data_IF_612573737191
#
_entry.id   IF_612573737191
#
_cell.length_a   1.000
_cell.length_b   1.000
_cell.length_c   1.000
_cell.angle_alpha   90.00
_cell.angle_beta   90.00
_cell.angle_gamma   90.00
#
_symmetry.space_group_name_H-M   'P 1'
#
loop_
_entity.id
_entity.type
_entity.pdbx_description
1 polymer ?
#
# COMPACT_ATOMS: atom_id res chain seq x y z
N UNK A 1 -8.96 -4.91 20.64
CA UNK A 1 -10.30 -4.05 20.30
C UNK A 1 -9.98 -4.25 18.81
N UNK A 2 -11.30 -4.60 18.42
CA UNK A 2 -11.01 -4.82 16.77
C UNK A 2 -11.64 -3.47 16.21
N UNK A 3 -10.61 -3.11 15.49
CA UNK A 3 -10.24 -1.84 15.19
C UNK A 3 -10.28 -2.10 13.23
N UNK A 4 -10.92 -3.32 12.87
CA UNK A 4 -11.00 -3.45 11.47
C UNK A 4 -12.15 -3.42 10.61
N UNK A 5 -13.56 -3.11 11.34
CA UNK A 5 -14.96 -3.18 10.36
C UNK A 5 -14.80 -1.66 9.75
N UNK A 6 -14.29 -0.47 9.93
CA UNK A 6 -14.01 0.81 9.65
C UNK A 6 -12.95 0.58 8.54
N UNK A 7 -11.73 0.07 8.24
CA UNK A 7 -10.43 -0.25 7.74
C UNK A 7 -10.59 -0.84 6.35
N UNK A 8 -11.40 -1.66 5.75
CA UNK A 8 -11.29 -2.15 4.38
C UNK A 8 -10.90 -1.38 3.38
N UNK A 9 -10.09 -1.43 2.78
CA UNK A 9 -10.00 -0.83 1.09
C UNK A 9 -11.11 -1.55 0.68
N UNK A 10 -11.87 -0.32 -0.30
CA UNK A 10 -12.86 -0.92 -1.69
C UNK A 10 -11.93 -0.82 -2.81
N UNK A 11 -13.01 -1.34 -3.91
CA UNK A 11 -12.64 -1.68 -5.42
C UNK A 11 -13.65 -0.75 -6.05
N UNK A 12 -13.15 -0.69 -7.44
CA UNK A 12 -14.01 -0.31 -8.69
C UNK A 12 -13.40 -0.76 -9.92
N UNK A 13 -14.20 -2.01 -10.58
CA UNK A 13 -14.02 -2.51 -11.90
C UNK A 13 -14.34 -0.79 -12.84
N UNK A 14 -13.16 -0.79 -14.06
CA UNK A 14 -12.96 -0.60 -15.23
C UNK A 14 -13.71 -1.27 -16.14
N UNK A 15 -14.08 -0.66 -17.04
CA UNK A 15 -14.77 -0.53 -18.16
C UNK A 15 -13.80 -1.99 -19.21
N UNK A 16 -12.30 -0.91 -18.91
CA UNK A 16 -10.94 -1.96 -19.70
C UNK A 16 -10.78 -3.46 -18.65
N UNK A 17 -11.40 -3.54 -17.83
CA UNK A 17 -11.36 -5.49 -17.07
C UNK A 17 -10.11 -5.12 -15.98
N UNK A 18 -9.35 -3.71 -15.67
CA UNK A 18 -8.32 -3.19 -14.50
C UNK A 18 -9.81 -2.84 -13.41
N UNK A 19 -9.15 -2.98 -12.56
CA UNK A 19 -9.76 -2.51 -11.11
C UNK A 19 -8.93 -1.13 -10.70
N UNK A 20 -9.60 -0.24 -10.05
CA UNK A 20 -8.75 0.51 -8.98
C UNK A 20 -9.46 0.28 -7.59
N UNK A 21 -8.06 0.33 -6.91
CA UNK A 21 -8.02 0.33 -5.25
C UNK A 21 -8.35 1.13 -4.62
N UNK A 22 -9.11 1.86 -3.16
CA UNK A 22 -9.09 2.67 -2.71
C UNK A 22 -9.05 2.80 -1.22
N UNK A 23 -8.26 3.43 -0.40
CA UNK A 23 -8.14 3.31 1.41
C UNK A 23 -8.29 4.87 1.33
N UNK A 24 -8.92 5.16 2.66
CA UNK A 24 -9.08 6.20 3.22
C UNK A 24 -8.67 5.52 4.72
N UNK A 25 -7.64 6.43 5.42
CA UNK A 25 -7.00 6.98 6.57
C UNK A 25 -7.37 8.22 7.05
N UNK A 26 -7.51 8.35 8.69
CA UNK A 26 -7.41 8.80 9.43
C UNK A 26 -5.98 9.31 10.28
N UNK A 27 -5.21 10.01 10.10
CA UNK A 27 -3.76 10.28 11.37
C UNK A 27 -3.79 11.37 12.24
N UNK A 28 -3.91 10.85 13.72
CA UNK A 28 -4.03 11.89 14.36
C UNK A 28 -2.66 12.85 14.45
N UNK A 29 -1.90 13.71 13.52
CA UNK A 29 -0.40 13.87 12.96
C UNK A 29 -0.65 15.14 11.82
N UNK A 30 -0.16 15.87 12.10
CA UNK A 30 0.20 17.05 11.12
C UNK A 30 0.22 16.36 9.35
N UNK A 31 0.01 17.09 9.02
CA UNK A 31 0.10 16.76 7.34
C UNK A 31 1.42 16.51 6.77
N UNK A 32 2.59 17.44 7.39
CA UNK A 32 3.75 17.40 7.40
C UNK A 32 4.47 15.97 7.75
N UNK A 33 3.83 15.25 8.46
CA UNK A 33 4.43 14.58 9.41
C UNK A 33 3.93 12.99 8.65
N UNK A 34 2.34 13.15 7.93
CA UNK A 34 2.43 12.16 7.35
C UNK A 34 3.14 12.45 5.75
N UNK A 35 3.18 13.27 5.28
CA UNK A 35 3.99 13.55 3.88
C UNK A 35 5.06 13.11 4.11
N UNK A 36 6.12 13.44 5.01
CA UNK A 36 7.49 12.86 5.45
C UNK A 36 7.37 11.58 5.54
N UNK A 37 6.71 10.74 6.18
CA UNK A 37 6.25 9.41 6.10
C UNK A 37 5.79 8.56 4.50
N UNK A 38 5.61 9.34 3.92
CA UNK A 38 5.49 8.42 2.74
C UNK A 38 6.66 8.94 1.60
N UNK A 39 7.13 9.64 1.65
CA UNK A 39 8.26 10.50 1.39
C UNK A 39 9.51 10.39 1.33
N UNK A 40 10.03 10.42 2.71
CA UNK A 40 11.45 10.26 2.82
C UNK A 40 11.61 8.82 2.85
N UNK A 41 12.98 8.25 2.22
CA UNK A 41 13.45 6.89 2.23
C UNK A 41 13.54 6.40 3.79
N UNK A 42 14.22 6.61 4.83
CA UNK A 42 14.26 6.61 5.60
C UNK A 42 13.24 6.40 6.44
N UNK A 43 12.11 7.13 6.78
CA UNK A 43 10.95 7.03 7.09
C UNK A 43 9.73 5.71 6.17
N UNK A 44 9.90 6.00 4.84
CA UNK A 44 9.26 4.78 4.14
C UNK A 44 9.95 3.55 4.44
N UNK A 45 11.13 3.57 4.87
CA UNK A 45 11.84 1.97 5.47
C UNK A 45 10.73 1.60 6.72
N UNK A 46 10.56 2.32 7.45
CA UNK A 46 9.81 1.86 8.69
C UNK A 46 8.76 1.02 8.47
N UNK A 47 7.35 1.54 7.56
CA UNK A 47 6.64 0.73 7.03
C UNK A 47 5.90 0.31 5.77
N UNK A 48 6.39 0.63 4.62
CA UNK A 48 6.67 0.25 3.37
C UNK A 48 7.53 -0.57 3.11
N UNK A 49 9.11 -0.27 3.15
CA UNK A 49 10.16 -0.87 2.49
C UNK A 49 11.33 0.13 1.89
N UNK A 50 12.42 -0.39 2.11
CA UNK A 50 13.48 0.24 1.80
C UNK A 50 13.69 0.79 0.46
N UNK A 51 14.04 2.25 0.38
CA UNK A 51 13.51 2.45 -1.15
C UNK A 51 14.54 3.83 -1.51
N UNK A 52 14.54 4.59 -2.82
CA UNK A 52 14.68 5.69 -3.07
C UNK A 52 13.27 6.71 -3.98
N UNK A 53 13.52 7.73 -3.60
CA UNK A 53 12.46 8.32 -3.91
C UNK A 53 13.19 9.97 -4.71
N UNK A 54 13.47 10.07 -5.84
CA UNK A 54 13.68 11.26 -6.05
C UNK A 54 12.53 12.43 -6.17
N UNK A 55 12.34 13.57 -5.43
CA UNK A 55 11.52 14.49 -5.11
C UNK A 55 11.20 15.58 -5.78
N UNK A 56 10.75 15.20 -7.46
CA UNK A 56 10.19 15.60 -8.59
C UNK A 56 9.40 14.89 -9.51
N UNK A 57 8.69 15.51 -10.19
CA UNK A 57 7.89 14.63 -11.33
C UNK A 57 9.27 14.04 -12.49
N UNK A 58 8.47 13.13 -12.88
CA UNK A 58 9.46 12.46 -13.73
C UNK A 58 10.81 11.83 -13.00
N UNK A 59 11.17 12.08 -11.85
CA UNK A 59 11.80 11.54 -10.94
C UNK A 59 11.77 10.23 -10.70
N UNK A 60 12.72 9.34 -9.79
CA UNK A 60 13.21 7.49 -10.14
C UNK A 60 11.97 7.35 -8.44
N UNK A 61 11.55 6.33 -8.54
CA UNK A 61 11.01 5.52 -7.49
C UNK A 61 11.09 4.28 -7.73
N UNK A 62 12.12 3.55 -6.48
CA UNK A 62 11.88 2.57 -6.14
C UNK A 62 11.61 1.86 -4.99
N UNK A 63 11.16 0.50 -4.50
CA UNK A 63 11.09 0.08 -2.92
C UNK A 63 11.10 -1.46 -3.19
N UNK A 64 11.97 -1.62 -1.98
CA UNK A 64 11.98 -3.29 -1.76
C UNK A 64 10.73 -3.79 -1.17
N UNK A 65 9.75 -4.12 -0.92
CA UNK A 65 8.48 -4.41 -0.26
C UNK A 65 8.51 -6.36 -0.07
N UNK A 66 7.26 -6.71 0.73
CA UNK A 66 7.11 -7.89 0.94
C UNK A 66 8.38 -8.55 1.97
N UNK A 67 7.69 -9.35 2.65
CA UNK A 67 8.60 -10.66 3.67
C UNK A 67 10.20 -10.73 3.35
N UNK A 68 10.76 -10.46 4.03
CA UNK A 68 12.42 -9.65 3.94
C UNK A 68 12.76 -9.05 3.02
N UNK A 69 11.48 -8.23 2.68
CA UNK A 69 11.73 -7.06 1.16
C UNK A 69 12.83 -7.66 -0.08
N UNK A 70 12.22 -8.77 -0.28
CA UNK A 70 12.89 -9.81 -1.96
C UNK A 70 11.89 -8.99 -3.18
N UNK A 71 10.60 -8.35 -2.91
CA UNK A 71 10.55 -7.72 -4.21
C UNK A 71 11.19 -6.33 -4.45
N UNK A 72 11.73 -6.38 -5.70
CA UNK A 72 12.41 -4.75 -6.27
C UNK A 72 10.96 -3.90 -6.66
N UNK A 73 10.15 -3.36 -6.53
CA UNK A 73 9.15 -2.22 -7.17
C UNK A 73 10.07 -1.17 -7.72
N UNK A 74 9.43 -0.72 -9.01
CA UNK A 74 10.59 0.40 -9.85
C UNK A 74 9.20 0.95 -10.24
N UNK A 75 9.17 2.74 -10.47
CA UNK A 75 8.64 3.37 -11.07
C UNK A 75 9.07 4.74 -11.11
N UNK A 76 7.79 5.30 -11.48
CA UNK A 76 8.75 6.85 -11.88
C UNK A 76 7.39 8.04 -10.93
N UNK A 77 8.00 9.05 -10.29
CA UNK A 77 7.01 9.93 -10.35
C UNK A 77 6.04 10.76 -10.81
N UNK A 78 5.04 10.86 -11.24
CA UNK A 78 4.37 11.31 -11.58
C UNK A 78 3.79 12.52 -10.87
N UNK A 79 3.43 12.55 -9.75
CA UNK A 79 2.75 13.96 -9.23
C UNK A 79 3.57 13.99 -8.03
N UNK A 80 4.19 14.88 -7.65
CA UNK A 80 4.86 15.48 -6.78
C UNK A 80 4.29 17.29 -6.13
N UNK A 81 3.49 17.06 -5.28
CA UNK A 81 2.61 18.03 -4.63
C UNK A 81 2.27 18.14 -3.56
N UNK A 82 4.04 18.82 -2.90
CA UNK A 82 3.90 18.65 -1.35
C UNK A 82 3.06 20.14 -0.89
N UNK A 83 2.77 19.79 0.49
CA UNK A 83 2.35 18.16 1.21
C UNK A 83 1.02 17.38 0.87
N UNK A 84 0.39 17.81 -0.31
CA UNK A 84 -0.72 17.06 -0.27
C UNK A 84 -0.92 16.40 -1.42
N UNK A 85 0.11 15.91 -2.42
CA UNK A 85 -0.13 14.76 -3.26
C UNK A 85 1.32 14.34 -3.64
N UNK A 86 1.12 12.82 -3.86
CA UNK A 86 1.95 12.35 -4.55
C UNK A 86 1.48 10.96 -4.90
N UNK A 87 1.75 10.84 -6.44
CA UNK A 87 1.83 9.03 -7.53
C UNK A 87 3.21 8.85 -8.22
N UNK A 88 3.19 7.52 -8.07
CA UNK A 88 4.39 6.68 -8.52
C UNK A 88 3.42 6.01 -9.82
N UNK A 89 4.32 5.62 -10.63
CA UNK A 89 4.18 3.96 -11.32
C UNK A 89 4.38 3.16 -10.60
N UNK A 90 3.92 1.78 -10.42
CA UNK A 90 4.44 0.73 -9.40
C UNK A 90 4.40 -0.28 -10.27
N UNK A 91 5.63 -0.34 -10.78
CA UNK A 91 5.66 -2.26 -11.62
C UNK A 91 6.38 -3.17 -11.09
N UNK A 92 6.05 -4.40 -10.72
CA UNK A 92 6.19 -5.48 -10.12
C UNK A 92 7.21 -6.21 -11.45
N UNK A 93 8.42 -6.75 -10.65
CA UNK A 93 8.83 -8.06 -11.88
C UNK A 93 8.36 -8.74 -12.21
N UNK A 94 8.11 -8.51 -14.16
CA UNK A 94 7.36 -9.01 -15.12
C UNK A 94 5.96 -8.63 -14.79
N UNK A 95 5.30 -8.09 -14.09
CA UNK A 95 4.13 -7.36 -14.23
C UNK A 95 3.79 -6.20 -15.02
N UNK A 96 2.48 -6.03 -14.77
CA UNK A 96 1.89 -4.30 -15.36
C UNK A 96 2.38 -3.20 -14.94
N UNK A 97 2.28 -2.25 -15.27
CA UNK A 97 2.40 -1.00 -14.99
C UNK A 97 1.43 -0.78 -14.31
N UNK A 98 1.24 -0.44 -12.95
CA UNK A 98 -0.20 0.65 -12.54
C UNK A 98 0.11 1.63 -12.15
N UNK A 99 -0.68 2.67 -11.31
CA UNK A 99 -0.14 4.15 -10.70
C UNK A 99 -0.85 3.80 -9.21
N UNK A 100 -0.13 3.98 -8.19
CA UNK A 100 0.01 4.55 -6.86
C UNK A 100 -0.84 5.89 -6.37
N UNK A 101 -1.31 6.00 -6.00
CA UNK A 101 -1.28 7.70 -5.39
C UNK A 101 -2.02 8.06 -3.91
N UNK A 102 -1.39 8.98 -3.80
CA UNK A 102 -1.49 9.31 -2.24
C UNK A 102 -2.03 10.86 -2.31
N UNK A 103 -3.14 11.54 -1.68
CA UNK A 103 -4.13 12.53 -1.67
C UNK A 103 -4.06 12.64 -0.04
N UNK A 104 -3.46 13.66 0.28
CA UNK A 104 -3.77 14.35 2.24
C UNK A 104 -4.65 15.63 1.81
N UNK A 105 -5.39 15.54 2.83
CA UNK A 105 -5.95 16.69 3.50
C UNK A 105 -5.62 16.58 5.18
N UNK A 106 -5.23 18.42 5.35
CA UNK A 106 -5.30 18.25 6.66
C UNK A 106 -6.67 18.67 7.04
N UNK A 107 -6.76 18.61 8.35
CA UNK A 107 -8.12 18.12 8.75
C UNK A 107 -8.15 19.53 10.21
N UNK A 108 -9.34 20.24 10.31
CA UNK A 108 -9.85 21.17 11.18
C UNK A 108 -8.81 21.01 12.61
N UNK A 109 -8.76 19.38 13.03
CA UNK A 109 -8.41 19.11 14.58
C UNK A 109 -6.87 18.67 14.28
N UNK A 110 -6.26 19.26 13.59
CA UNK A 110 -4.51 19.09 13.06
C UNK A 110 -4.08 17.41 12.89
N UNK A 111 -5.16 16.77 12.57
CA UNK A 111 -4.82 15.14 11.94
C UNK A 111 -4.66 15.63 10.30
N UNK A 112 -4.39 14.15 9.84
CA UNK A 112 -4.30 14.02 8.37
C UNK A 112 -5.69 13.36 7.77
N UNK A 113 -6.36 13.36 6.67
CA UNK A 113 -7.10 12.33 5.95
C UNK A 113 -6.05 11.97 5.15
N UNK A 114 -5.75 10.73 5.02
CA UNK A 114 -4.96 10.25 3.71
C UNK A 114 -6.47 9.04 2.62
N UNK A 115 -6.29 9.83 1.25
CA UNK A 115 -6.85 8.63 0.41
C UNK A 115 -5.92 8.25 -0.17
N UNK A 116 -5.25 7.22 -0.41
CA UNK A 116 -4.74 6.20 -0.86
C UNK A 116 -5.41 5.39 -1.84
N UNK A 117 -4.61 5.51 -3.48
CA UNK A 117 -5.45 4.54 -4.34
C UNK A 117 -4.69 3.92 -5.24
N UNK A 118 -4.77 2.83 -5.99
CA UNK A 118 -4.07 1.95 -6.78
C UNK A 118 -4.97 1.64 -8.39
N UNK A 119 -4.32 2.47 -9.55
CA UNK A 119 -5.21 2.28 -10.98
C UNK A 119 -4.45 1.36 -11.40
N UNK A 120 -5.24 0.42 -12.59
CA UNK A 120 -5.06 -0.23 -13.62
C UNK A 120 -4.46 -1.64 -13.24
N UNK A 121 -4.81 -1.94 -11.75
CA UNK A 121 -4.53 -3.30 -11.50
C UNK A 121 -5.49 -4.48 -12.32
N UNK A 122 -5.18 -5.44 -13.02
CA UNK A 122 -5.50 -6.33 -13.31
C UNK A 122 -6.41 -6.98 -12.14
N UNK A 123 -7.98 -7.45 -12.66
CA UNK A 123 -8.76 -7.60 -11.45
C UNK A 123 -8.23 -9.07 -11.04
N UNK A 124 -7.68 -10.15 -11.73
CA UNK A 124 -7.06 -11.02 -10.95
C UNK A 124 -6.17 -11.10 -9.73
N UNK A 125 -5.56 -10.59 -9.95
CA UNK A 125 -4.45 -9.25 -8.98
C UNK A 125 -5.02 -8.81 -7.61
N UNK A 126 -6.60 -8.63 -8.06
CA UNK A 126 -7.00 -7.61 -6.53
C UNK A 126 -7.19 -8.68 -5.04
N UNK A 127 -7.50 -9.60 -5.31
CA UNK A 127 -7.41 -10.23 -3.87
C UNK A 127 -6.38 -10.70 -3.36
N UNK A 128 -4.90 -10.70 -4.07
CA UNK A 128 -3.35 -10.15 -3.06
C UNK A 128 -3.34 -9.07 -2.79
N UNK A 129 -3.51 -8.15 -4.11
CA UNK A 129 -3.27 -6.50 -3.54
C UNK A 129 -3.46 -5.80 -2.65
N UNK A 130 -5.42 -6.02 -2.33
CA UNK A 130 -5.86 -5.59 -1.82
C UNK A 130 -5.69 -5.46 -0.30
N UNK A 131 -4.87 -7.09 0.38
CA UNK A 131 -4.90 -7.52 1.86
C UNK A 131 -3.55 -6.54 2.31
N UNK A 132 -2.71 -6.62 0.98
CA UNK A 132 -1.25 -6.14 1.05
C UNK A 132 -1.06 -5.00 1.36
N UNK A 133 -2.07 -3.74 0.77
CA UNK A 133 -1.77 -2.47 1.30
C UNK A 133 -2.92 -2.34 2.02
N UNK A 134 -3.87 -3.39 2.84
CA UNK A 134 -3.93 -3.06 4.16
C UNK A 134 -3.01 -2.77 5.09
N UNK A 135 -2.63 -3.79 4.91
CA UNK A 135 -1.21 -4.04 6.36
C UNK A 135 -0.58 -3.02 6.07
N UNK A 136 -0.11 -2.52 4.60
CA UNK A 136 1.32 -1.26 4.93
C UNK A 136 0.82 0.20 5.51
N UNK A 137 -0.59 -0.15 5.21
CA UNK A 137 -1.28 1.60 5.99
C UNK A 137 -1.48 0.92 7.25
N UNK A 138 -2.16 -0.31 7.98
CA UNK A 138 -2.01 -0.06 9.39
C UNK A 138 -0.67 -0.29 10.04
N UNK A 139 0.52 -0.70 9.40
CA UNK A 139 2.12 -0.13 9.59
C UNK A 139 2.47 0.81 9.67
N UNK A 140 1.65 1.76 8.82
CA UNK A 140 2.36 3.25 8.75
C UNK A 140 1.34 3.87 10.06
N UNK A 141 0.17 3.38 10.28
CA UNK A 141 -0.31 3.41 11.89
C UNK A 141 0.19 3.28 12.82
N UNK A 142 0.85 2.19 13.29
CA UNK A 142 1.84 1.62 14.14
C UNK A 142 2.91 2.44 13.74
N UNK A 143 3.69 2.68 12.59
CA UNK A 143 5.14 3.74 13.34
C UNK A 143 4.19 5.21 13.66
N UNK A 144 3.52 6.00 13.48
CA UNK A 144 2.66 6.93 14.05
C UNK A 144 2.56 7.30 15.66
N UNK A 145 1.95 5.94 15.45
CA UNK A 145 1.87 5.17 17.12
C UNK A 145 3.37 4.95 18.33
N UNK A 146 4.40 4.98 17.62
CA UNK A 146 5.30 4.82 18.45
C UNK A 146 6.11 3.47 18.39
N UNK A 147 5.20 2.55 17.42
CA UNK A 147 5.06 0.87 17.63
C UNK A 147 5.76 0.84 16.18
N UNK A 148 7.06 -0.57 16.38
CA UNK A 148 7.73 -0.72 15.58
C UNK A 148 7.18 -1.84 14.94
N UNK A 149 6.78 -1.50 13.74
CA UNK A 149 5.94 -2.51 13.17
C UNK A 149 7.12 -4.09 13.23
N UNK A 150 6.22 -5.48 13.21
CA UNK A 150 7.02 -6.84 13.13
C UNK A 150 7.95 -6.98 11.62
N UNK A 151 9.13 -7.24 11.47
CA UNK A 151 9.32 -7.36 9.93
C UNK A 151 9.19 -8.64 9.25
N UNK A 152 8.82 -9.86 10.18
CA UNK A 152 7.88 -10.72 9.59
C UNK A 152 6.43 -10.52 9.91
N UNK A 153 5.80 -10.15 8.75
CA UNK A 153 4.13 -9.94 8.61
C UNK A 153 3.46 -10.98 8.18
N UNK A 154 3.90 -12.34 7.91
CA UNK A 154 3.23 -13.01 7.28
C UNK A 154 1.84 -13.86 7.56
N UNK A 155 2.01 -13.92 8.99
CA UNK A 155 0.84 -14.23 10.20
C UNK A 155 -0.41 -13.16 9.82
N UNK A 156 -0.05 -11.91 9.83
CA UNK A 156 -0.81 -10.88 9.97
C UNK A 156 -1.44 -10.50 8.54
N UNK A 157 -0.86 -10.67 7.82
CA UNK A 157 -0.94 -10.61 6.21
C UNK A 157 -2.00 -11.42 5.74
N UNK A 158 -2.38 -13.14 6.26
CA UNK A 158 -2.49 -14.23 6.06
C UNK A 158 -4.30 -14.26 6.73
N UNK A 159 -4.00 -13.51 8.10
CA UNK A 159 -5.42 -13.14 9.29
C UNK A 159 -6.09 -12.07 8.05
N UNK A 160 -5.46 -11.19 8.04
CA UNK A 160 -6.36 -10.03 7.07
C UNK A 160 -6.66 -10.99 5.64
N UNK A 161 -6.31 -11.96 4.56
CA UNK A 161 -6.82 -12.46 3.72
C UNK A 161 -7.97 -12.99 4.09
N UNK A 162 -8.13 -13.50 5.06
CA UNK A 162 -9.09 -14.52 6.02
C UNK A 162 -10.51 -12.95 5.74
N UNK A 163 -10.03 -11.64 6.65
CA UNK A 163 -11.00 -11.04 6.50
C UNK A 163 -11.52 -10.44 5.06
N UNK A 164 -11.10 -10.40 4.11
CA UNK A 164 -11.30 -9.65 2.72
C UNK A 164 -11.95 -11.01 2.50
N UNK A 165 -11.61 -12.01 2.20
CA UNK A 165 -12.27 -13.26 1.74
C UNK A 165 -13.83 -13.46 1.95
N UNK A 166 -13.73 -13.29 3.57
CA UNK A 166 -15.39 -13.14 4.16
C UNK A 166 -16.53 -11.74 3.62
N UNK A 167 -15.60 -10.54 3.47
CA UNK A 167 -15.91 -9.41 3.25
C UNK A 167 -16.68 -9.09 1.78
N UNK A 168 -15.48 -9.41 0.78
CA UNK A 168 -15.94 -10.14 -0.53
C UNK A 168 -16.19 -11.08 -1.08
N UNK A 169 -16.43 -12.26 0.07
CA UNK A 169 -17.33 -13.53 -1.15
C UNK A 169 -15.67 -14.29 -2.14
N UNK A 170 -14.96 -13.91 -1.47
CA UNK A 170 -13.63 -14.56 -2.03
C UNK A 170 -12.83 -15.96 -1.55
N UNK A 171 -14.06 -16.70 -0.98
CA UNK A 171 -13.37 -18.25 -0.64
C UNK A 171 -12.41 -18.83 -1.42
N UNK A 172 -12.15 -18.84 -2.74
CA UNK A 172 -11.42 -18.74 -3.57
C UNK A 172 -10.66 -18.35 -3.97
N UNK A 173 -9.52 -18.27 -3.62
CA UNK A 173 -8.27 -18.40 -4.27
C UNK A 173 -7.06 -18.52 -2.79
N UNK A 174 -6.63 -19.61 -2.11
CA UNK A 174 -5.73 -19.55 -1.75
C UNK A 174 -5.03 -20.75 -2.74
N UNK A 175 -4.17 -19.97 -3.63
CA UNK A 175 -3.07 -20.11 -3.86
C UNK A 175 -1.87 -20.54 -3.18
N UNK A 176 -1.94 -21.79 -3.01
CA UNK A 176 -1.41 -22.64 -2.26
C UNK A 176 0.44 -22.49 -3.15
N UNK A 177 1.41 -22.60 -2.42
CA UNK A 177 2.73 -22.18 -2.71
C UNK A 177 3.26 -23.35 -3.69
N UNK A 178 3.02 -23.00 -4.64
CA UNK A 178 3.91 -23.96 -5.50
C UNK A 178 5.30 -24.47 -5.18
N UNK A 179 5.12 -25.31 -4.39
CA UNK A 179 6.26 -26.89 -4.20
C UNK A 179 7.44 -26.68 -5.27
N UNK A 180 8.67 -26.09 -4.82
CA UNK A 180 9.62 -26.76 -6.04
C UNK A 180 10.13 -27.40 -6.31
N UNK A 181 10.03 -28.25 -7.33
CA UNK A 181 9.87 -29.38 -7.68
C UNK A 181 11.28 -29.40 -7.82
N UNK A 182 11.92 -30.56 -6.93
CA UNK A 182 13.56 -30.71 -6.80
C UNK A 182 13.35 -31.86 -8.39
N UNK A 183 14.38 -31.27 -9.52
CA UNK A 183 15.60 -31.83 -10.15
C UNK A 183 17.14 -31.66 -10.15
#
# INVERSE_FOLDING_TARGET
MDAIEGDFGTFAAAEDGTVTLRYERYFPRPIETVWSAITQPERMADWLGAGELEPRAGGRFAVRVGPGRRVAITGRVLTWDPPSALACTWTWPGGVETVIRYDLTATSAGATRLVFSQTGLPSDQMTSVLPGWHLYLERLGQVFDGIKPEEDFSARHAEIRVLYGRKYGTEAAVCQPTEAVSD
#
